data_IF_663264002690
#
_entry.id   IF_663264002690
#
_cell.length_a   1.000
_cell.length_b   1.000
_cell.length_c   1.000
_cell.angle_alpha   90.00
_cell.angle_beta   90.00
_cell.angle_gamma   90.00
#
_symmetry.space_group_name_H-M   'P 1'
#
loop_
_entity.id
_entity.type
_entity.pdbx_description
1 polymer ?
#
# COMPACT_ATOMS: atom_id res chain seq x y z
N UNK A 1 25.61 -29.75 43.85
CA UNK A 1 24.16 -30.15 45.26
C UNK A 1 23.29 -29.15 44.03
N UNK A 2 22.03 -30.44 43.40
CA UNK A 2 20.91 -31.61 43.98
C UNK A 2 20.05 -30.63 44.60
N UNK A 3 18.64 -30.52 44.65
CA UNK A 3 18.00 -31.39 44.10
C UNK A 3 16.73 -30.94 43.47
N UNK A 4 16.32 -31.60 42.45
CA UNK A 4 15.35 -32.68 41.72
C UNK A 4 14.54 -33.40 42.69
N UNK A 5 12.76 -33.00 42.51
CA UNK A 5 11.88 -33.73 42.84
C UNK A 5 10.92 -33.87 41.71
N UNK A 6 10.94 -35.32 41.54
CA UNK A 6 10.47 -36.58 40.87
C UNK A 6 9.04 -36.73 41.18
N UNK A 7 8.06 -36.86 40.26
CA UNK A 7 7.06 -37.87 40.67
C UNK A 7 6.37 -38.42 39.56
N UNK A 8 6.50 -40.08 39.48
CA UNK A 8 5.98 -41.45 38.60
C UNK A 8 4.44 -40.99 38.92
N UNK A 9 3.87 -41.77 38.72
CA UNK A 9 3.23 -42.31 37.35
C UNK A 9 2.85 -43.72 37.53
N UNK A 10 1.95 -43.92 36.55
CA UNK A 10 0.61 -45.01 36.32
C UNK A 10 -0.27 -44.81 34.97
N UNK A 11 -0.90 -45.36 34.29
CA UNK A 11 -0.39 -46.81 34.08
C UNK A 11 -1.66 -47.52 33.32
N UNK A 12 -1.97 -47.64 32.18
CA UNK A 12 -2.53 -48.79 31.19
C UNK A 12 -2.78 -48.03 29.90
N UNK A 13 -2.10 -48.41 28.91
CA UNK A 13 -2.60 -49.41 27.80
C UNK A 13 -3.74 -49.04 26.56
N UNK A 14 -3.61 -48.79 25.75
CA UNK A 14 -4.43 -49.38 24.98
C UNK A 14 -4.22 -49.04 22.69
N UNK A 15 -3.63 -49.80 22.07
CA UNK A 15 -3.14 -49.84 20.58
C UNK A 15 -4.09 -48.84 19.91
N UNK A 16 -2.45 -48.60 18.49
CA UNK A 16 -2.72 -48.47 17.32
C UNK A 16 -3.17 -47.74 16.70
N UNK A 17 -1.91 -47.26 15.81
CA UNK A 17 -1.97 -46.31 14.57
C UNK A 17 -0.88 -46.30 13.96
N UNK A 18 -0.27 -46.68 13.21
CA UNK A 18 0.73 -46.30 12.37
C UNK A 18 0.19 -45.28 11.28
N UNK A 19 0.83 -44.16 11.61
CA UNK A 19 1.04 -42.96 10.99
C UNK A 19 2.59 -42.50 10.71
N UNK A 20 2.84 -42.11 9.78
CA UNK A 20 4.16 -41.46 8.83
C UNK A 20 4.44 -39.77 9.40
N UNK A 21 4.69 -39.73 10.36
CA UNK A 21 4.83 -38.11 11.09
C UNK A 21 5.44 -37.19 9.97
N UNK A 22 5.12 -36.16 9.54
CA UNK A 22 5.50 -35.15 8.25
C UNK A 22 6.67 -34.39 8.95
N UNK A 23 7.83 -35.06 9.73
CA UNK A 23 8.90 -34.19 10.62
C UNK A 23 10.36 -35.01 10.19
N UNK A 24 9.96 -35.99 8.85
CA UNK A 24 11.47 -36.97 8.50
C UNK A 24 11.95 -36.36 7.26
N UNK A 25 10.94 -35.55 6.53
CA UNK A 25 10.98 -34.95 5.31
C UNK A 25 11.58 -33.62 5.35
N UNK A 26 11.14 -32.99 6.41
CA UNK A 26 12.11 -31.84 6.90
C UNK A 26 13.42 -31.38 7.18
N UNK A 27 14.32 -32.83 7.82
CA UNK A 27 15.44 -32.63 7.95
C UNK A 27 16.32 -33.43 6.87
N UNK A 28 15.76 -34.22 6.08
CA UNK A 28 16.56 -34.50 4.59
C UNK A 28 17.01 -33.75 3.84
N UNK A 29 16.04 -32.27 3.56
CA UNK A 29 16.70 -31.12 2.85
C UNK A 29 17.25 -30.10 3.13
N UNK A 30 17.53 -30.52 4.58
CA UNK A 30 18.99 -29.20 5.29
C UNK A 30 20.27 -30.20 5.11
N UNK A 31 20.49 -31.31 4.97
CA UNK A 31 21.81 -32.07 5.00
C UNK A 31 22.57 -31.59 3.36
N UNK A 32 21.87 -31.60 2.67
CA UNK A 32 22.11 -31.65 0.86
C UNK A 32 22.68 -29.82 0.67
N UNK A 33 23.75 -29.45 1.67
CA UNK A 33 24.62 -28.54 1.17
C UNK A 33 25.52 -28.64 0.31
N UNK A 34 25.30 -28.26 -0.90
CA UNK A 34 25.99 -28.22 -2.34
C UNK A 34 25.84 -26.70 -2.71
N UNK A 35 27.30 -25.87 -2.74
CA UNK A 35 27.40 -24.33 -3.44
C UNK A 35 27.37 -24.76 -4.76
N UNK A 36 26.22 -24.35 -5.41
CA UNK A 36 26.00 -23.04 -6.74
C UNK A 36 25.51 -21.77 -6.48
N UNK A 37 26.85 -21.02 -6.11
CA UNK A 37 27.04 -19.73 -6.54
C UNK A 37 27.71 -19.71 -7.90
N UNK A 38 27.05 -18.89 -8.25
CA UNK A 38 27.03 -19.05 -10.24
C UNK A 38 26.03 -19.00 -11.24
N UNK A 39 25.05 -17.89 -10.89
CA UNK A 39 23.89 -18.00 -12.19
C UNK A 39 24.20 -16.66 -12.90
N UNK A 40 24.88 -16.61 -13.78
CA UNK A 40 25.01 -14.89 -14.71
C UNK A 40 23.92 -15.15 -15.45
N UNK A 41 22.75 -14.46 -15.11
CA UNK A 41 21.66 -14.03 -16.31
C UNK A 41 22.19 -13.56 -17.38
N UNK A 42 23.20 -14.18 -18.74
CA UNK A 42 23.39 -13.36 -19.98
C UNK A 42 21.42 -13.16 -19.95
N UNK A 43 21.46 -12.18 -20.83
CA UNK A 43 20.20 -11.71 -21.56
C UNK A 43 19.16 -12.17 -22.38
N UNK A 44 19.23 -13.42 -21.94
CA UNK A 44 18.24 -14.41 -22.00
C UNK A 44 17.23 -15.07 -21.40
N UNK A 45 15.70 -14.53 -21.26
CA UNK A 45 14.24 -14.81 -20.79
C UNK A 45 14.19 -16.22 -20.11
N UNK A 46 15.78 -16.91 -19.73
CA UNK A 46 15.51 -18.50 -19.07
C UNK A 46 15.50 -18.55 -17.83
N UNK A 47 14.75 -18.59 -16.86
CA UNK A 47 15.40 -19.91 -15.76
C UNK A 47 15.99 -20.85 -15.51
N UNK A 48 17.21 -20.74 -14.62
CA UNK A 48 18.10 -22.33 -14.55
C UNK A 48 18.24 -22.93 -13.34
N UNK A 49 17.26 -23.82 -12.70
CA UNK A 49 17.83 -24.81 -11.72
C UNK A 49 18.22 -26.42 -12.29
N UNK A 50 19.19 -27.14 -11.43
CA UNK A 50 19.17 -28.48 -11.35
C UNK A 50 19.23 -28.92 -12.78
N UNK A 51 19.72 -28.31 -13.91
CA UNK A 51 19.65 -28.13 -15.30
C UNK A 51 18.65 -28.40 -15.88
N UNK A 52 17.27 -27.96 -15.19
CA UNK A 52 16.23 -27.83 -16.34
C UNK A 52 16.68 -26.07 -16.50
N UNK A 53 16.05 -25.81 -17.84
CA UNK A 53 15.88 -24.28 -18.33
C UNK A 53 14.40 -24.22 -18.53
N UNK A 54 13.91 -23.33 -18.01
CA UNK A 54 12.36 -22.73 -18.61
C UNK A 54 12.25 -21.35 -18.80
N UNK A 55 11.44 -20.90 -19.94
CA UNK A 55 11.47 -19.32 -20.46
C UNK A 55 10.66 -18.91 -19.28
N UNK A 56 11.60 -17.58 -18.68
CA UNK A 56 10.73 -16.52 -18.07
C UNK A 56 9.46 -16.39 -18.08
N UNK A 57 8.61 -16.92 -17.01
CA UNK A 57 7.22 -17.30 -17.10
C UNK A 57 6.69 -15.62 -17.77
N UNK A 58 6.59 -14.82 -17.24
CA UNK A 58 6.23 -13.53 -16.70
C UNK A 58 7.26 -12.52 -16.85
N UNK A 59 7.39 -11.35 -17.60
CA UNK A 59 7.52 -9.71 -17.27
C UNK A 59 6.53 -9.05 -16.52
N UNK A 60 7.26 -8.63 -15.44
CA UNK A 60 6.84 -7.65 -14.66
C UNK A 60 7.46 -6.32 -14.52
N UNK A 61 7.02 -5.40 -14.90
CA UNK A 61 7.04 -3.96 -14.83
C UNK A 61 6.90 -3.17 -13.16
N UNK A 62 7.74 -2.70 -12.01
CA UNK A 62 7.50 -1.92 -11.04
C UNK A 62 7.87 -0.67 -11.56
N UNK A 63 6.89 0.13 -11.47
CA UNK A 63 7.06 1.82 -11.71
C UNK A 63 7.14 2.40 -10.15
N UNK A 64 8.42 3.10 -10.23
CA UNK A 64 8.62 3.68 -9.08
C UNK A 64 10.13 3.50 -8.53
N UNK A 65 10.68 4.88 -7.36
CA UNK A 65 12.09 4.14 -7.15
C UNK A 65 11.94 4.19 -5.63
N UNK A 66 10.94 4.45 -4.97
CA UNK A 66 11.22 4.39 -3.27
C UNK A 66 10.48 3.08 -2.90
N UNK A 67 10.86 3.41 -1.17
CA UNK A 67 10.90 2.20 -0.14
C UNK A 67 10.00 0.86 -1.08
N UNK A 68 9.51 1.05 -1.41
CA UNK A 68 8.22 0.06 -1.91
C UNK A 68 7.96 -0.24 -2.74
N UNK A 69 8.79 0.33 -3.90
CA UNK A 69 9.04 0.13 -5.31
C UNK A 69 10.08 -0.84 -5.02
N UNK A 70 11.49 -0.11 -4.80
CA UNK A 70 12.72 -0.91 -3.91
C UNK A 70 12.65 -2.56 -3.61
N UNK A 71 11.28 -2.57 -2.86
CA UNK A 71 11.17 -4.00 -2.28
C UNK A 71 10.35 -4.61 -3.03
N UNK A 72 9.51 -4.32 -3.52
CA UNK A 72 8.35 -5.08 -4.79
C UNK A 72 9.40 -5.36 -5.70
N UNK A 73 10.78 -4.62 -6.41
CA UNK A 73 11.20 -5.10 -7.22
C UNK A 73 12.61 -5.85 -7.24
N UNK A 74 12.52 -6.00 -5.81
CA UNK A 74 13.58 -7.04 -5.07
C UNK A 74 13.18 -8.16 -4.84
N UNK A 75 11.58 -8.34 -4.05
CA UNK A 75 11.41 -9.58 -3.72
C UNK A 75 10.45 -10.48 -5.15
N UNK A 76 10.34 -9.37 -6.18
CA UNK A 76 10.03 -10.20 -7.28
C UNK A 76 10.91 -10.90 -8.38
N UNK A 77 12.32 -10.19 -7.91
CA UNK A 77 13.61 -10.87 -8.77
C UNK A 77 14.84 -12.00 -7.83
N UNK A 78 13.83 -12.24 -6.97
CA UNK A 78 14.26 -13.26 -6.34
C UNK A 78 14.90 -14.04 -7.59
N UNK A 79 15.77 -15.30 -7.11
CA UNK A 79 16.16 -16.41 -7.71
C UNK A 79 15.01 -17.63 -7.97
N UNK A 80 14.12 -17.49 -6.77
CA UNK A 80 13.40 -18.54 -6.39
C UNK A 80 12.03 -18.37 -7.42
N UNK A 81 12.18 -16.94 -7.96
CA UNK A 81 10.83 -16.44 -8.88
C UNK A 81 11.73 -16.57 -10.57
N UNK A 82 10.70 -17.29 -11.29
CA UNK A 82 11.10 -17.54 -12.51
C UNK A 82 10.09 -15.91 -13.36
N UNK A 83 10.60 -15.17 -12.77
CA UNK A 83 10.10 -13.77 -13.17
C UNK A 83 11.18 -12.98 -14.07
N UNK A 84 10.68 -12.16 -15.16
CA UNK A 84 11.65 -10.95 -15.47
C UNK A 84 11.06 -9.69 -15.07
N UNK A 85 11.94 -9.21 -14.12
CA UNK A 85 11.22 -7.60 -13.59
C UNK A 85 11.92 -6.49 -14.16
N UNK A 86 11.25 -5.70 -14.51
CA UNK A 86 11.39 -4.45 -14.94
C UNK A 86 11.39 -2.86 -14.05
N UNK A 87 11.94 -2.18 -14.25
CA UNK A 87 12.00 -1.03 -13.20
C UNK A 87 11.89 0.11 -13.59
N UNK A 88 11.19 0.95 -13.48
CA UNK A 88 10.98 2.49 -14.22
C UNK A 88 10.94 3.41 -12.92
N UNK A 89 11.79 4.19 -13.39
CA UNK A 89 12.52 5.29 -12.21
C UNK A 89 13.37 6.18 -12.87
N UNK A 90 12.91 7.38 -12.03
CA UNK A 90 13.63 8.62 -12.47
C UNK A 90 15.17 8.72 -12.07
N UNK A 91 15.62 7.64 -11.23
CA UNK A 91 16.99 7.58 -11.50
C UNK A 91 17.82 6.35 -10.75
N UNK A 92 17.91 5.84 -12.69
CA UNK A 92 18.44 4.18 -12.83
C UNK A 92 19.95 4.07 -12.22
N UNK A 93 20.10 5.39 -12.71
CA UNK A 93 22.16 5.57 -12.78
C UNK A 93 22.48 5.44 -10.84
N UNK A 94 21.35 5.70 -10.02
CA UNK A 94 21.79 5.68 -8.42
C UNK A 94 21.34 3.94 -8.26
N UNK A 95 20.85 2.73 -8.89
CA UNK A 95 20.50 1.61 -8.28
C UNK A 95 21.46 0.32 -9.30
N UNK A 96 21.60 0.06 -8.72
CA UNK A 96 22.21 -1.81 -8.98
C UNK A 96 21.27 -2.75 -9.62
N UNK A 97 21.55 -3.64 -10.96
CA UNK A 97 20.81 -4.97 -10.94
C UNK A 97 21.14 -5.82 -9.81
N UNK A 98 21.95 -5.71 -8.99
CA UNK A 98 21.78 -6.72 -7.75
C UNK A 98 21.43 -6.01 -6.82
N UNK A 99 20.14 -6.37 -6.00
CA UNK A 99 20.10 -6.11 -4.59
C UNK A 99 20.13 -6.57 -3.31
N UNK A 100 20.66 -6.66 -2.47
CA UNK A 100 20.61 -7.15 -0.94
C UNK A 100 19.34 -6.92 -0.46
N UNK A 101 18.85 -7.77 0.11
CA UNK A 101 17.52 -7.93 1.32
C UNK A 101 17.87 -8.82 2.45
N UNK A 102 17.20 -8.23 3.85
CA UNK A 102 17.42 -8.67 4.66
C UNK A 102 15.89 -8.48 5.33
N UNK A 103 15.50 -9.69 5.88
CA UNK A 103 14.55 -9.36 6.78
C UNK A 103 14.44 -8.20 7.72
N UNK A 104 13.48 -7.22 8.75
CA UNK A 104 13.87 -6.99 9.96
C UNK A 104 14.20 -8.33 11.03
N UNK A 105 14.74 -8.06 11.73
CA UNK A 105 14.93 -9.36 12.80
C UNK A 105 13.42 -9.26 13.88
N UNK A 106 12.81 -8.18 14.08
CA UNK A 106 11.86 -8.06 15.16
C UNK A 106 10.84 -8.21 14.39
N UNK A 107 10.81 -8.67 13.31
CA UNK A 107 9.49 -8.50 12.00
C UNK A 107 9.01 -9.91 11.93
N UNK A 108 7.87 -10.60 12.04
CA UNK A 108 7.13 -12.17 11.08
C UNK A 108 8.01 -13.08 10.47
N UNK A 109 8.82 -12.44 9.67
CA UNK A 109 10.20 -12.91 8.63
C UNK A 109 11.46 -12.62 9.15
N UNK A 110 11.68 -12.71 10.40
CA UNK A 110 12.83 -12.71 11.26
C UNK A 110 13.83 -13.90 10.68
N UNK A 111 13.25 -15.09 10.42
CA UNK A 111 14.04 -16.07 10.41
C UNK A 111 14.15 -16.29 8.98
N UNK A 112 13.89 -15.89 7.52
CA UNK A 112 14.40 -15.41 6.15
C UNK A 112 15.46 -14.75 6.35
N UNK A 113 16.59 -15.71 5.65
CA UNK A 113 17.68 -15.53 5.79
C UNK A 113 17.96 -14.16 4.78
N UNK A 114 19.06 -13.73 4.93
CA UNK A 114 19.44 -12.29 3.74
C UNK A 114 19.95 -12.97 2.27
N UNK A 115 19.46 -12.48 1.25
CA UNK A 115 19.04 -12.88 0.23
C UNK A 115 19.86 -11.87 -0.78
N UNK A 116 19.89 -11.85 -2.20
CA UNK A 116 20.61 -11.21 -3.02
C UNK A 116 19.55 -11.52 -4.35
N UNK A 117 19.12 -10.36 -5.00
CA UNK A 117 17.91 -11.21 -6.22
C UNK A 117 18.80 -9.90 -7.59
N UNK A 118 18.28 -10.26 -8.19
CA UNK A 118 18.71 -9.44 -9.44
C UNK A 118 17.72 -9.17 -10.52
N UNK A 119 17.97 -7.36 -10.89
CA UNK A 119 16.34 -6.87 -11.79
C UNK A 119 17.29 -6.99 -13.04
N UNK A 120 16.23 -7.41 -13.95
CA UNK A 120 16.78 -7.50 -15.20
C UNK A 120 16.74 -6.20 -16.17
N UNK A 121 16.07 -5.36 -15.81
CA UNK A 121 16.22 -3.84 -16.42
C UNK A 121 15.37 -3.06 -15.76
N UNK A 122 16.66 -1.56 -15.62
CA UNK A 122 16.53 -0.74 -14.35
C UNK A 122 16.09 0.97 -15.56
N UNK A 123 15.51 1.64 -15.93
CA UNK A 123 15.50 2.53 -16.77
C UNK A 123 14.63 3.91 -16.33
N UNK A 124 14.76 5.01 -17.03
CA UNK A 124 13.60 6.41 -16.98
C UNK A 124 12.94 6.17 -17.85
N UNK A 125 13.38 5.51 -18.97
CA UNK A 125 12.45 5.34 -20.23
C UNK A 125 11.42 4.29 -20.30
N UNK A 126 9.91 4.67 -19.98
CA UNK A 126 8.61 4.21 -20.15
C UNK A 126 8.65 2.90 -20.76
N UNK A 127 8.87 2.82 -22.16
CA UNK A 127 9.06 2.31 -23.45
C UNK A 127 9.77 1.03 -23.39
N UNK A 128 10.81 1.04 -22.50
CA UNK A 128 11.63 -0.03 -22.82
C UNK A 128 11.02 -0.33 -21.22
N UNK A 129 10.23 -0.10 -20.23
CA UNK A 129 10.68 -0.59 -18.84
C UNK A 129 8.86 -1.47 -19.47
N UNK A 130 8.31 -1.18 -20.04
CA UNK A 130 7.09 -2.16 -20.06
C UNK A 130 7.19 -2.60 -21.19
N UNK A 131 7.90 -2.59 -21.51
CA UNK A 131 8.50 -3.38 -22.87
C UNK A 131 7.82 -5.19 -22.78
N UNK A 132 6.67 -5.58 -23.32
CA UNK A 132 6.52 -6.95 -23.27
C UNK A 132 5.87 -7.58 -21.87
N UNK A 133 6.08 -6.51 -20.49
CA UNK A 133 5.31 -6.55 -19.48
C UNK A 133 3.67 -7.36 -19.39
N UNK A 134 3.44 -8.62 -18.83
CA UNK A 134 1.86 -9.04 -18.59
C UNK A 134 1.50 -8.22 -17.38
N UNK A 135 2.35 -7.64 -16.67
CA UNK A 135 1.99 -6.97 -15.36
C UNK A 135 2.88 -5.65 -14.89
N UNK A 136 2.18 -4.72 -15.00
CA UNK A 136 2.45 -3.19 -14.63
C UNK A 136 2.19 -3.09 -13.02
N UNK A 137 3.15 -2.55 -12.38
CA UNK A 137 2.61 -2.03 -10.91
C UNK A 137 3.50 -0.56 -10.62
N UNK A 138 2.17 0.28 -9.87
CA UNK A 138 3.11 1.51 -9.93
C UNK A 138 2.95 1.11 -7.94
N UNK A 139 4.01 1.51 -8.08
CA UNK A 139 4.95 1.42 -6.45
C UNK A 139 5.13 2.98 -6.08
N UNK A 140 4.23 3.56 -5.94
CA UNK A 140 4.45 5.37 -5.80
C UNK A 140 2.76 5.93 -5.03
N UNK A 141 3.11 7.16 -4.31
CA UNK A 141 2.26 7.84 -4.02
C UNK A 141 1.06 8.32 -4.79
N UNK A 142 -0.23 8.25 -4.05
CA UNK A 142 -1.23 8.86 -4.87
C UNK A 142 -1.43 10.06 -5.66
N UNK A 143 -0.52 11.29 -5.34
CA UNK A 143 -0.89 12.32 -6.03
C UNK A 143 0.37 12.10 -7.44
N UNK A 144 0.83 11.30 -7.88
CA UNK A 144 1.96 10.80 -8.77
C UNK A 144 1.01 9.77 -9.67
N UNK A 145 0.12 9.16 -9.39
CA UNK A 145 -0.39 8.02 -10.12
C UNK A 145 -0.84 8.69 -11.64
N UNK A 146 -1.24 9.61 -11.86
CA UNK A 146 -1.40 10.43 -12.77
C UNK A 146 -0.99 10.45 -14.22
N UNK A 147 0.23 11.12 -13.35
CA UNK A 147 1.58 11.15 -14.12
C UNK A 147 2.49 10.02 -14.66
N UNK A 148 2.24 9.20 -13.91
CA UNK A 148 3.24 8.02 -14.15
C UNK A 148 2.27 6.53 -15.30
N UNK A 149 1.26 6.96 -15.14
CA UNK A 149 -0.06 6.10 -15.89
C UNK A 149 0.02 6.71 -17.42
N UNK A 150 -0.17 8.25 -17.38
CA UNK A 150 0.18 9.07 -18.50
C UNK A 150 1.43 8.87 -19.55
N UNK A 151 2.60 8.45 -18.46
CA UNK A 151 3.67 7.94 -18.88
C UNK A 151 4.06 6.74 -19.67
N UNK A 152 3.15 6.08 -18.78
CA UNK A 152 3.12 3.96 -19.26
C UNK A 152 2.30 3.79 -20.25
N UNK A 153 0.90 4.73 -20.40
CA UNK A 153 0.11 4.33 -21.23
C UNK A 153 -0.06 3.97 -22.85
N UNK A 154 0.81 4.63 -23.16
CA UNK A 154 1.14 4.37 -24.44
C UNK A 154 1.64 3.46 -24.82
N UNK A 155 3.21 2.76 -24.03
CA UNK A 155 3.17 2.29 -24.14
C UNK A 155 2.73 0.17 -23.86
N UNK A 156 1.65 0.34 -23.44
CA UNK A 156 1.14 -0.74 -22.39
C UNK A 156 0.40 -1.79 -23.98
N UNK A 157 1.08 -3.27 -23.40
CA UNK A 157 0.50 -4.03 -24.62
C UNK A 157 -0.63 -4.86 -23.99
N UNK A 158 -1.63 -4.78 -25.28
CA UNK A 158 -3.22 -5.13 -25.03
C UNK A 158 -2.73 -6.68 -23.94
N UNK A 159 -3.77 -6.95 -23.35
CA UNK A 159 -4.03 -7.73 -22.53
C UNK A 159 -3.17 -8.29 -21.37
N UNK A 160 -2.57 -6.76 -20.83
CA UNK A 160 -1.78 -6.49 -19.53
C UNK A 160 -2.59 -6.45 -18.35
N UNK A 161 -2.13 -6.26 -17.33
CA UNK A 161 -2.78 -5.90 -15.98
C UNK A 161 -2.21 -5.03 -15.74
N UNK A 162 -2.53 -4.21 -14.98
CA UNK A 162 -2.43 -2.50 -14.50
C UNK A 162 -2.51 -2.52 -13.37
N UNK A 163 -1.78 -2.45 -12.29
CA UNK A 163 -2.25 -1.96 -11.07
C UNK A 163 -1.27 -0.91 -9.68
N UNK A 164 -2.07 -1.02 -8.69
CA UNK A 164 -0.70 -0.40 -7.60
C UNK A 164 -0.86 -1.10 -6.54
N UNK A 165 0.86 -1.17 -5.80
CA UNK A 165 0.83 -1.03 -4.61
C UNK A 165 0.00 -0.36 -3.65
N UNK A 166 -0.06 0.18 -3.42
CA UNK A 166 -1.60 1.11 -3.03
C UNK A 166 -2.23 2.14 -3.62
N UNK A 167 -3.70 1.75 -3.15
CA UNK A 167 -4.70 2.43 -4.11
C UNK A 167 -6.12 3.20 -3.49
N UNK A 168 -4.89 3.61 -2.70
CA UNK A 168 -5.82 5.16 -1.86
C UNK A 168 -5.71 6.11 -2.72
N UNK A 169 -6.96 6.96 -2.61
CA UNK A 169 -6.90 8.40 -3.63
C UNK A 169 -7.45 8.20 -4.66
N UNK A 170 -8.17 7.24 -5.27
CA UNK A 170 -8.93 7.11 -6.48
C UNK A 170 -7.91 6.82 -7.59
N UNK A 171 -7.46 5.82 -7.72
CA UNK A 171 -6.35 4.95 -8.76
C UNK A 171 -7.03 4.90 -9.61
N UNK A 172 -8.43 3.89 -9.54
CA UNK A 172 -9.08 3.83 -10.75
C UNK A 172 -9.59 5.26 -11.67
N UNK A 173 -9.98 6.22 -11.15
CA UNK A 173 -9.95 7.63 -11.58
C UNK A 173 -9.03 7.47 -12.42
N UNK A 174 -8.08 8.00 -11.90
CA UNK A 174 -6.32 8.09 -12.95
C UNK A 174 -6.32 7.16 -13.83
N UNK A 175 -6.71 5.82 -13.59
CA UNK A 175 -6.72 5.06 -14.89
C UNK A 175 -7.35 5.44 -16.06
N UNK A 176 -8.32 6.01 -15.41
CA UNK A 176 -9.52 6.39 -16.31
C UNK A 176 -9.00 7.12 -17.31
N UNK A 177 -8.45 8.50 -16.08
CA UNK A 177 -8.36 9.86 -17.20
C UNK A 177 -6.96 9.71 -17.95
N UNK A 178 -5.77 8.46 -17.55
CA UNK A 178 -4.79 8.28 -18.14
C UNK A 178 -5.11 7.49 -19.46
N UNK A 179 -5.83 6.56 -19.37
CA UNK A 179 -6.18 5.52 -21.01
C UNK A 179 -7.29 5.57 -21.55
N UNK A 180 -8.35 6.31 -20.88
CA UNK A 180 -9.53 6.45 -21.76
C UNK A 180 -10.54 5.18 -22.05
N UNK A 181 -10.43 5.12 -23.29
CA UNK A 181 -11.14 3.71 -24.03
C UNK A 181 -10.03 2.99 -24.25
N UNK A 182 -8.80 3.40 -24.16
CA UNK A 182 -7.71 2.12 -24.14
C UNK A 182 -7.41 1.29 -22.81
N UNK A 183 -7.96 1.45 -21.72
CA UNK A 183 -8.60 0.64 -20.32
C UNK A 183 -9.17 -0.28 -21.10
N UNK A 184 -10.18 -0.62 -21.87
CA UNK A 184 -10.45 -1.75 -22.51
C UNK A 184 -9.91 -2.83 -23.17
N UNK A 185 -8.76 -2.46 -23.52
CA UNK A 185 -7.03 -3.49 -23.83
C UNK A 185 -7.20 -4.12 -22.76
N UNK A 186 -7.06 -3.41 -21.01
CA UNK A 186 -6.18 -4.41 -20.68
C UNK A 186 -7.37 -5.48 -20.43
N UNK A 187 -6.22 -6.38 -19.42
CA UNK A 187 -6.81 -7.83 -18.81
C UNK A 187 -7.12 -7.50 -17.87
N UNK A 188 -6.80 -7.01 -16.56
CA UNK A 188 -7.32 -6.27 -15.67
C UNK A 188 -6.78 -4.60 -15.25
N UNK A 189 -7.44 -4.44 -14.11
CA UNK A 189 -7.11 -3.36 -13.44
C UNK A 189 -7.23 -3.67 -11.59
N UNK A 190 -6.19 -3.30 -10.56
CA UNK A 190 -6.17 -3.61 -9.40
C UNK A 190 -6.01 -2.85 -8.64
N UNK A 191 -5.69 -2.59 -7.38
CA UNK A 191 -5.48 -1.15 -6.69
C UNK A 191 -5.30 -2.51 -5.13
N UNK A 192 -3.95 -2.63 -4.23
CA UNK A 192 -3.93 -2.47 -2.88
C UNK A 192 -4.03 -1.61 -1.95
N UNK A 193 -4.97 -2.22 -0.89
CA UNK A 193 -5.77 -1.57 0.22
C UNK A 193 -4.24 -0.83 0.71
N UNK A 194 -2.96 -1.69 1.20
CA UNK A 194 -1.98 -1.84 2.39
C UNK A 194 -1.05 -2.33 1.15
N UNK A 195 0.15 -1.61 1.15
CA UNK A 195 1.40 -2.34 0.61
C UNK A 195 1.19 -4.06 1.26
N UNK A 196 1.93 -4.49 0.60
CA UNK A 196 2.39 -5.69 0.93
C UNK A 196 3.41 -5.95 2.13
N UNK A 197 4.28 -5.17 2.64
CA UNK A 197 5.16 -5.15 3.66
C UNK A 197 5.48 -3.36 3.38
N UNK A 198 5.74 -2.94 5.15
CA UNK A 198 6.56 -1.81 5.09
C UNK A 198 7.93 -2.51 5.04
N UNK A 199 8.59 -1.45 4.28
CA UNK A 199 10.04 -1.60 3.71
C UNK A 199 11.03 -0.03 4.05
N UNK A 200 12.26 -0.35 3.76
CA UNK A 200 13.43 1.09 3.29
C UNK A 200 14.21 0.61 2.82
N UNK A 201 15.03 1.60 2.07
CA UNK A 201 16.07 1.51 1.66
C UNK A 201 17.03 1.27 3.20
N UNK A 202 17.73 0.32 3.06
CA UNK A 202 18.82 0.68 4.06
C UNK A 202 20.36 1.60 3.21
N UNK A 203 20.75 0.87 1.65
CA UNK A 203 21.33 1.73 0.96
C UNK A 203 20.80 1.91 -0.35
N UNK A 204 20.77 3.14 -0.50
CA UNK A 204 19.32 3.59 -1.54
C UNK A 204 20.08 2.79 -2.91
N UNK A 205 19.31 2.20 -3.87
CA UNK A 205 19.87 1.69 -4.80
C UNK A 205 20.39 -0.05 -4.55
N UNK A 206 21.10 -0.04 -3.52
CA UNK A 206 21.51 -1.12 -3.21
C UNK A 206 21.29 -2.39 -1.95
N UNK A 207 20.78 -1.93 -1.13
CA UNK A 207 20.24 -2.92 -0.63
C UNK A 207 18.80 -2.44 0.28
N UNK A 208 17.98 -3.12 0.38
CA UNK A 208 16.51 -3.24 0.85
C UNK A 208 16.04 -4.21 2.40
N UNK A 209 15.96 -3.54 3.34
CA UNK A 209 15.23 -3.73 4.50
C UNK A 209 13.63 -4.23 4.16
N UNK A 210 13.44 -5.45 4.47
CA UNK A 210 12.09 -5.76 4.70
C UNK A 210 10.98 -5.32 6.13
N UNK A 211 10.56 -4.26 6.75
CA UNK A 211 10.70 -4.05 7.93
C UNK A 211 9.16 -4.84 8.69
N UNK A 212 8.25 -5.07 7.89
CA UNK A 212 6.65 -5.81 8.69
C UNK A 212 6.07 -5.91 6.96
N UNK A 213 5.95 -7.25 7.24
CA UNK A 213 5.73 -8.36 6.09
C UNK A 213 3.82 -8.11 6.84
N UNK A 214 2.95 -7.66 5.91
CA UNK A 214 1.58 -8.10 6.37
C UNK A 214 0.78 -9.79 6.23
N UNK A 215 -0.02 -10.04 7.35
CA UNK A 215 -0.58 -11.53 7.10
C UNK A 215 -1.14 -11.43 5.92
N UNK A 216 -2.06 -11.10 5.27
CA UNK A 216 -2.37 -11.05 4.01
C UNK A 216 -2.47 -9.25 3.06
N UNK A 217 -2.39 -9.75 2.07
CA UNK A 217 -3.03 -8.40 1.10
C UNK A 217 -4.68 -8.05 0.80
N UNK A 218 -4.85 -6.90 0.99
CA UNK A 218 -6.31 -6.56 0.41
C UNK A 218 -6.43 -6.29 -0.98
N UNK A 219 -7.29 -6.63 -1.77
CA UNK A 219 -6.97 -6.28 -3.44
C UNK A 219 -8.25 -5.49 -4.26
N UNK A 220 -8.63 -4.61 -4.36
CA UNK A 220 -10.01 -3.98 -5.36
C UNK A 220 -9.30 -4.97 -6.93
N UNK A 221 -10.22 -5.32 -7.69
CA UNK A 221 -10.05 -5.70 -9.10
C UNK A 221 -11.14 -5.07 -10.01
N UNK A 222 -11.07 -4.73 -11.36
CA UNK A 222 -11.96 -4.81 -12.18
C UNK A 222 -11.38 -5.06 -13.69
N UNK A 223 -11.97 -5.90 -14.40
CA UNK A 223 -13.34 -5.97 -14.14
C UNK A 223 -13.51 -7.45 -13.13
N UNK A 224 -15.13 -7.41 -12.42
CA UNK A 224 -15.11 -8.23 -11.25
C UNK A 224 -14.63 -9.51 -12.14
N UNK A 225 -14.99 -10.54 -13.19
CA UNK A 225 -14.34 -11.24 -13.98
C UNK A 225 -12.85 -11.77 -13.82
N UNK A 226 -12.28 -10.88 -13.84
CA UNK A 226 -10.71 -10.80 -13.66
C UNK A 226 -10.28 -11.31 -12.08
N UNK A 227 -11.35 -11.18 -10.90
CA UNK A 227 -10.96 -11.12 -9.71
C UNK A 227 -9.99 -12.46 -9.44
N UNK A 228 -10.82 -13.92 -10.17
CA UNK A 228 -9.84 -14.89 -9.18
C UNK A 228 -8.78 -15.27 -9.88
N UNK A 229 -8.06 -14.96 -11.63
CA UNK A 229 -7.05 -14.77 -11.90
C UNK A 229 -5.67 -13.77 -11.10
N UNK A 230 -6.46 -12.35 -11.01
CA UNK A 230 -5.91 -11.55 -10.30
C UNK A 230 -5.52 -11.62 -9.19
N UNK A 231 -6.26 -12.68 -8.14
CA UNK A 231 -5.86 -13.10 -6.72
C UNK A 231 -5.16 -13.66 -6.78
N UNK A 232 -5.29 -14.56 -7.83
CA UNK A 232 -3.73 -15.79 -7.48
C UNK A 232 -2.35 -15.37 -8.70
N UNK A 233 -2.65 -14.25 -8.95
CA UNK A 233 -1.28 -13.64 -9.49
C UNK A 233 -0.73 -13.22 -8.66
N UNK A 234 -1.35 -12.11 -7.95
CA UNK A 234 -0.60 -11.51 -6.25
C UNK A 234 -0.36 -12.35 -5.32
N UNK A 235 -0.89 -13.52 -4.98
CA UNK A 235 -0.54 -14.28 -4.10
C UNK A 235 0.94 -14.71 -4.50
N UNK A 236 1.19 -15.39 -5.65
CA UNK A 236 2.16 -16.29 -6.69
C UNK A 236 3.45 -14.90 -6.35
N UNK A 237 2.82 -13.20 -6.57
CA UNK A 237 3.91 -12.25 -6.76
C UNK A 237 4.44 -12.12 -5.23
N UNK A 238 3.70 -11.89 -4.39
CA UNK A 238 4.15 -11.64 -2.96
C UNK A 238 4.36 -12.40 -1.77
N UNK A 239 4.20 -14.20 -2.05
CA UNK A 239 3.66 -15.02 -1.51
C UNK A 239 3.20 -14.93 0.23
N UNK A 240 1.82 -14.18 -0.09
CA UNK A 240 1.06 -13.94 0.99
C UNK A 240 -0.33 -14.25 0.73
N UNK A 241 -1.56 -14.46 1.18
CA UNK A 241 -2.65 -15.11 0.73
C UNK A 241 -3.24 -13.40 0.47
N UNK A 242 -4.18 -13.81 -0.40
CA UNK A 242 -4.95 -12.16 -0.79
C UNK A 242 -6.97 -12.21 -0.71
N UNK A 243 -6.75 -10.99 -0.23
CA UNK A 243 -7.84 -11.16 0.11
C UNK A 243 -8.79 -10.34 -1.01
N UNK A 244 -9.88 -10.39 -1.32
CA UNK A 244 -10.73 -9.29 -2.32
C UNK A 244 -11.69 -8.34 -1.50
N UNK A 245 -11.93 -7.36 -2.57
CA UNK A 245 -12.20 -6.23 -1.98
C UNK A 245 -13.79 -6.26 -2.62
N UNK A 246 -14.95 -5.21 -2.34
CA UNK A 246 -15.82 -5.43 -3.52
C UNK A 246 -15.67 -4.76 -4.63
N UNK A 247 -15.13 -3.48 -4.51
CA UNK A 247 -14.90 -2.01 -5.12
C UNK A 247 -13.50 -1.28 -5.63
N UNK A 248 -13.17 -0.34 -6.16
CA UNK A 248 -12.29 0.63 -5.74
C UNK A 248 -12.53 1.89 -4.80
N UNK A 249 -13.45 1.91 -4.39
CA UNK A 249 -14.56 3.05 -3.45
C UNK A 249 -13.89 2.39 -2.25
N UNK A 250 -13.85 1.18 -1.99
CA UNK A 250 -13.70 0.51 -0.85
C UNK A 250 -12.15 0.89 -0.01
N UNK A 251 -11.29 0.77 -1.42
CA UNK A 251 -9.94 1.45 -1.48
C UNK A 251 -9.59 2.87 -0.96
N UNK A 252 -10.51 3.62 -1.32
CA UNK A 252 -10.49 5.28 -1.28
C UNK A 252 -11.19 5.26 -0.16
N UNK A 253 -12.07 4.62 0.31
CA UNK A 253 -13.03 5.38 1.58
C UNK A 253 -12.76 4.29 2.54
N UNK A 254 -11.38 3.31 2.49
CA UNK A 254 -10.62 2.79 4.30
C UNK A 254 -10.22 4.04 5.01
N UNK A 255 -10.36 4.26 5.96
CA UNK A 255 -10.03 5.08 7.05
C UNK A 255 -8.97 4.40 7.26
N UNK A 256 -7.78 5.28 7.24
CA UNK A 256 -6.27 4.76 7.26
C UNK A 256 -5.31 6.20 7.39
N UNK A 257 -4.64 6.35 7.15
CA UNK A 257 -3.32 7.42 7.28
C UNK A 257 -4.00 8.96 6.20
N UNK A 258 -5.06 8.91 5.66
CA UNK A 258 -5.77 10.34 4.98
C UNK A 258 -6.93 10.57 6.62
N UNK A 259 -6.78 10.07 7.49
CA UNK A 259 -7.38 10.70 8.59
C UNK A 259 -6.52 10.50 10.03
N UNK A 260 -5.86 9.56 10.60
CA UNK A 260 -5.16 9.31 11.35
C UNK A 260 -4.01 10.25 11.07
N UNK A 261 -3.05 10.34 10.06
CA UNK A 261 -2.33 11.45 10.32
C UNK A 261 -2.64 13.06 10.21
N UNK A 262 -3.52 13.54 9.67
CA UNK A 262 -4.25 15.14 10.23
C UNK A 262 -4.36 15.12 11.55
N UNK A 263 -5.22 14.05 11.70
CA UNK A 263 -5.58 14.57 13.61
C UNK A 263 -4.24 14.41 14.33
N UNK A 264 -3.13 13.74 13.69
CA UNK A 264 -2.53 13.70 15.29
C UNK A 264 -1.58 14.68 14.81
N UNK A 265 -0.79 14.90 13.81
CA UNK A 265 -0.32 15.96 13.42
C UNK A 265 -0.96 17.56 13.78
N UNK A 266 -2.19 17.53 13.86
CA UNK A 266 -2.84 18.96 13.90
C UNK A 266 -2.58 18.94 15.40
N UNK A 267 -2.96 17.49 15.87
CA UNK A 267 -2.80 17.32 17.85
C UNK A 267 -1.58 18.24 18.20
N UNK A 268 -0.19 18.05 17.66
CA UNK A 268 1.32 17.93 18.42
C UNK A 268 1.46 19.30 17.93
N UNK A 269 0.98 20.17 16.56
CA UNK A 269 1.81 21.06 15.53
C UNK A 269 0.41 22.23 15.78
N UNK A 270 -1.06 22.06 16.43
CA UNK A 270 -2.04 23.43 16.37
C UNK A 270 -2.01 24.26 16.01
N UNK A 271 -1.20 24.94 17.18
CA UNK A 271 -0.80 26.50 17.54
C UNK A 271 0.80 26.94 17.29
N UNK A 272 0.97 26.16 15.84
CA UNK A 272 2.15 26.57 15.21
C UNK A 272 1.80 27.64 14.29
N UNK A 273 2.54 28.99 14.53
CA UNK A 273 2.92 30.22 14.10
C UNK A 273 2.59 30.06 12.72
N UNK A 274 3.88 29.27 12.50
CA UNK A 274 4.88 28.86 11.14
C UNK A 274 6.45 29.18 10.76
N UNK A 275 6.74 30.29 13.06
CA UNK A 275 8.09 30.18 12.70
C UNK A 275 8.04 29.66 14.10
N UNK A 276 7.61 29.56 15.47
CA UNK A 276 8.02 28.73 16.25
C UNK A 276 9.24 27.59 16.22
N UNK A 277 10.14 27.63 16.37
CA UNK A 277 11.12 26.67 16.86
C UNK A 277 11.07 25.78 18.12
N UNK A 278 10.17 24.55 18.21
CA UNK A 278 10.04 23.74 19.16
C UNK A 278 11.43 22.87 19.72
N UNK A 279 11.53 22.78 20.85
CA UNK A 279 12.84 21.91 21.56
C UNK A 279 12.22 20.12 21.18
N UNK A 280 13.36 19.81 21.62
CA UNK A 280 13.00 18.27 21.52
C UNK A 280 12.12 17.55 22.12
N UNK A 281 11.65 18.27 23.33
CA UNK A 281 11.12 17.77 24.74
C UNK A 281 9.85 18.11 24.09
N UNK A 282 9.99 19.45 23.66
CA UNK A 282 8.14 19.95 23.37
C UNK A 282 7.77 19.12 22.43
N UNK A 283 7.92 18.22 21.28
CA UNK A 283 7.37 17.49 20.28
C UNK A 283 7.22 15.76 21.14
N UNK A 284 5.98 15.64 20.93
CA UNK A 284 5.89 13.77 20.78
C UNK A 284 6.16 13.30 19.41
N UNK A 285 7.39 12.57 19.96
CA UNK A 285 7.79 11.77 18.91
C UNK A 285 7.44 10.46 18.21
N UNK A 286 6.91 9.95 19.33
CA UNK A 286 6.26 8.86 18.91
C UNK A 286 4.67 9.02 17.92
N UNK A 287 4.71 9.03 16.80
CA UNK A 287 3.51 9.72 16.38
C UNK A 287 2.27 9.09 16.23
N UNK A 288 2.28 7.71 16.61
CA UNK A 288 1.12 6.61 17.50
C UNK A 288 1.25 6.55 18.79
N UNK A 289 2.53 5.84 19.19
CA UNK A 289 3.11 5.75 20.54
C UNK A 289 2.43 6.58 21.61
N UNK A 290 2.27 7.72 21.31
CA UNK A 290 1.79 9.13 22.51
C UNK A 290 0.77 9.54 22.03
N UNK A 291 -0.19 8.61 21.53
CA UNK A 291 -1.78 9.44 20.87
C UNK A 291 -1.94 9.76 22.05
N UNK A 292 -2.62 11.33 21.94
CA UNK A 292 -3.31 12.05 23.32
C UNK A 292 -4.81 11.94 22.78
N UNK A 293 -5.40 12.15 23.99
CA UNK A 293 -6.98 12.50 23.85
C UNK A 293 -7.90 13.42 22.69
N UNK A 294 -7.27 14.37 22.71
CA UNK A 294 -6.77 15.36 21.19
C UNK A 294 -7.19 14.90 19.63
N UNK A 295 -6.04 13.72 19.91
CA UNK A 295 -6.01 13.34 18.30
C UNK A 295 -6.87 12.08 18.45
N UNK A 296 -7.19 11.59 19.54
CA UNK A 296 -8.32 10.50 19.47
C UNK A 296 -9.34 11.38 19.25
N UNK A 297 -9.85 12.40 19.47
CA UNK A 297 -11.21 13.56 19.34
C UNK A 297 -11.28 13.59 17.91
N UNK A 298 -10.36 14.64 17.48
CA UNK A 298 -10.13 14.76 15.71
C UNK A 298 -10.19 13.45 14.82
N UNK A 299 -9.72 12.53 15.26
CA UNK A 299 -9.97 11.16 14.65
C UNK A 299 -11.36 10.85 14.60
N UNK A 300 -11.78 10.65 15.69
CA UNK A 300 -13.21 10.10 15.63
C UNK A 300 -13.92 10.77 15.14
N UNK A 301 -14.13 12.42 14.60
CA UNK A 301 -14.62 13.09 13.95
C UNK A 301 -15.01 13.13 13.07
N UNK A 302 -13.04 12.78 12.38
CA UNK A 302 -13.05 12.68 10.59
C UNK A 302 -13.71 10.96 10.55
N UNK A 303 -13.11 10.45 10.97
CA UNK A 303 -14.17 8.91 10.72
C UNK A 303 -15.69 8.84 11.08
N UNK A 304 -16.40 9.79 11.97
CA UNK A 304 -17.65 10.02 11.80
C UNK A 304 -18.15 10.20 10.59
N UNK A 305 -17.48 11.73 9.96
CA UNK A 305 -17.73 12.38 8.74
C UNK A 305 -17.38 11.48 7.69
N UNK A 306 -16.35 10.32 7.32
CA UNK A 306 -16.34 9.58 6.77
C UNK A 306 -17.46 8.63 6.61
N UNK A 307 -17.69 7.81 7.82
CA UNK A 307 -18.77 6.95 8.10
C UNK A 307 -20.24 7.43 7.22
N UNK A 308 -20.45 9.33 7.76
CA UNK A 308 -21.41 10.12 7.06
C UNK A 308 -22.12 9.65 5.18
N UNK A 309 -20.68 10.11 5.00
CA UNK A 309 -20.34 9.86 3.79
C UNK A 309 -20.21 8.32 3.15
N UNK A 310 -20.40 7.47 3.39
CA UNK A 310 -20.40 6.07 3.47
C UNK A 310 -22.34 5.58 3.61
N UNK A 311 -22.48 6.00 4.15
CA UNK A 311 -24.14 5.98 4.73
C UNK A 311 -24.84 6.53 3.81
N UNK A 312 -24.31 7.81 3.13
CA UNK A 312 -24.89 8.66 1.59
C UNK A 312 -25.24 7.86 0.94
N UNK A 313 -23.95 7.61 0.14
CA UNK A 313 -23.49 6.05 -0.82
C UNK A 313 -24.90 5.39 -0.61
N UNK A 314 -24.56 4.62 0.23
CA UNK A 314 -25.30 3.56 -0.14
C UNK A 314 -26.74 3.57 0.36
N UNK A 315 -27.30 4.67 1.21
CA UNK A 315 -28.60 4.69 1.33
C UNK A 315 -29.00 5.06 -0.29
N UNK A 316 -28.27 6.01 -1.45
CA UNK A 316 -28.65 6.18 -2.46
C UNK A 316 -28.48 5.19 -4.12
N UNK A 317 -27.56 4.53 -3.23
CA UNK A 317 -27.43 3.19 -4.25
C UNK A 317 -27.10 1.59 -3.54
N UNK A 318 -28.49 0.77 -3.34
CA UNK A 318 -27.93 0.06 -2.34
C UNK A 318 -27.39 -1.01 -2.99
N UNK A 319 -26.80 -1.47 -4.27
CA UNK A 319 -26.71 -2.61 -5.25
C UNK A 319 -24.53 -1.74 -4.88
N UNK A 320 -24.45 -0.96 -4.51
CA UNK A 320 -22.59 -0.41 -3.96
C UNK A 320 -22.40 -1.19 -2.59
N UNK A 321 -21.62 -2.15 -3.24
CA UNK A 321 -21.03 -2.66 -1.66
C UNK A 321 -20.13 -1.68 -1.17
N UNK A 322 -20.03 -1.43 0.17
CA UNK A 322 -18.83 -0.50 0.99
C UNK A 322 -18.61 -1.47 2.22
N UNK A 323 -19.39 -2.48 2.52
CA UNK A 323 -19.25 -3.53 3.79
C UNK A 323 -17.98 -3.13 4.53
N UNK A 324 -17.17 -3.27 3.76
CA UNK A 324 -15.50 -3.26 3.82
C UNK A 324 -14.87 -2.28 4.80
N UNK A 325 -15.70 -0.96 4.62
CA UNK A 325 -15.75 0.39 5.29
C UNK A 325 -16.24 0.64 6.33
N UNK A 326 -15.27 -0.23 7.28
CA UNK A 326 -15.28 -0.22 8.74
C UNK A 326 -15.24 1.19 9.18
N UNK A 327 -15.69 1.67 10.68
CA UNK A 327 -15.38 2.41 11.10
C UNK A 327 -14.01 2.51 12.00
N UNK A 328 -13.32 3.50 12.25
CA UNK A 328 -11.64 3.50 12.41
C UNK A 328 -11.21 2.51 13.33
N UNK A 329 -11.84 2.32 14.68
CA UNK A 329 -11.71 1.16 16.13
C UNK A 329 -11.82 -0.12 15.33
N UNK A 330 -12.75 -0.34 14.54
CA UNK A 330 -13.10 -1.68 14.13
C UNK A 330 -12.13 -2.54 13.01
N UNK A 331 -12.09 -0.99 12.31
CA UNK A 331 -10.45 -1.43 11.14
C UNK A 331 -9.46 -1.61 11.68
N UNK A 332 -9.11 -1.16 12.91
CA UNK A 332 -7.33 -1.11 13.47
C UNK A 332 -7.75 -2.35 14.07
N UNK A 333 -8.76 -2.53 14.70
CA UNK A 333 -9.16 -4.00 15.31
C UNK A 333 -8.70 -5.44 14.83
N UNK A 334 -9.97 -5.09 13.53
CA UNK A 334 -9.55 -6.56 12.46
C UNK A 334 -7.87 -6.65 11.79
N UNK A 335 -7.82 -5.46 11.62
CA UNK A 335 -6.19 -5.49 10.77
C UNK A 335 -4.90 -6.02 11.72
N UNK A 336 -5.41 -5.74 12.94
CA UNK A 336 -4.07 -5.66 13.97
C UNK A 336 -4.12 -6.63 14.94
N UNK A 337 -5.20 -6.63 15.30
CA UNK A 337 -5.57 -7.80 16.17
C UNK A 337 -5.31 -7.92 17.38
N UNK A 338 -4.38 -9.06 18.02
CA UNK A 338 -3.29 -9.32 19.52
C UNK A 338 -2.42 -7.72 19.19
N UNK A 339 -1.57 -7.67 18.34
CA UNK A 339 -1.08 -6.25 18.21
C UNK A 339 -1.46 -5.38 19.14
N UNK A 340 -2.88 -4.64 19.12
CA UNK A 340 -3.50 -3.88 19.93
C UNK A 340 -4.40 -4.62 21.36
N UNK A 341 -3.03 -4.35 21.83
CA UNK A 341 -2.87 -4.31 23.63
C UNK A 341 -4.04 -4.01 24.61
N UNK A 342 -4.50 -2.35 24.43
CA UNK A 342 -5.09 -1.98 24.77
C UNK A 342 -6.68 -1.66 23.83
N UNK A 343 -7.65 -2.36 23.93
CA UNK A 343 -8.34 -1.89 23.07
C UNK A 343 -10.26 -0.90 24.06
N UNK A 344 -9.62 -0.26 25.19
CA UNK A 344 -10.57 0.47 25.88
C UNK A 344 -11.55 1.54 24.72
N UNK A 345 -10.58 2.44 23.93
CA UNK A 345 -10.78 3.12 23.20
C UNK A 345 -10.06 3.70 22.21
N UNK A 346 -10.16 4.56 21.43
CA UNK A 346 -9.49 4.98 20.08
C UNK A 346 -7.93 5.40 20.17
N UNK A 347 -8.05 5.88 21.56
CA UNK A 347 -7.19 6.75 22.02
C UNK A 347 -5.64 5.33 22.09
N UNK A 348 -6.11 4.52 23.27
CA UNK A 348 -5.25 3.47 23.77
C UNK A 348 -5.41 2.07 22.71
N UNK A 349 -6.11 2.05 21.64
CA UNK A 349 -6.31 0.93 20.34
C UNK A 349 -5.06 1.49 19.32
N UNK A 350 -4.85 2.95 19.22
CA UNK A 350 -4.06 3.83 18.31
C UNK A 350 -2.25 3.71 19.13
N UNK A 351 -2.50 4.41 20.76
CA UNK A 351 -1.09 4.36 20.77
C UNK A 351 -0.86 3.15 21.76
N UNK A 352 -1.34 1.40 21.89
CA UNK A 352 -0.87 0.43 22.24
C UNK A 352 -0.72 -0.97 20.92
N UNK A 353 -0.66 -0.24 19.62
CA UNK A 353 -0.61 -0.82 18.23
C UNK A 353 0.92 -1.35 18.55
N UNK A 354 1.59 -1.85 18.10
CA UNK A 354 2.80 -2.91 18.27
C UNK A 354 3.10 -2.63 16.36
N UNK A 355 1.79 -2.65 15.42
CA UNK A 355 2.33 -2.05 14.50
C UNK A 355 2.61 -0.90 14.03
N UNK A 356 2.35 0.00 14.88
CA UNK A 356 2.69 1.65 14.62
C UNK A 356 3.92 2.13 15.64
N UNK A 357 4.38 1.06 16.64
CA UNK A 357 5.43 1.72 17.70
C UNK A 357 6.85 2.20 16.81
N UNK A 358 7.44 1.71 15.40
CA UNK A 358 8.25 2.46 15.00
C UNK A 358 8.61 3.91 14.08
N UNK A 359 7.20 4.15 14.69
CA UNK A 359 6.50 5.38 13.75
C UNK A 359 6.93 6.87 14.21
N UNK A 360 7.83 7.63 13.79
CA UNK A 360 7.96 9.00 14.62
C UNK A 360 7.44 9.76 13.71
N UNK A 361 7.31 10.90 14.62
CA UNK A 361 6.73 12.58 14.16
C UNK A 361 7.95 13.21 12.89
N UNK A 362 7.53 13.38 11.84
CA UNK A 362 8.42 13.89 11.09
C UNK A 362 8.70 15.34 11.42
N UNK A 363 9.21 15.66 11.61
CA UNK A 363 10.02 17.24 12.08
C UNK A 363 11.29 17.53 11.02
N UNK A 364 11.53 18.77 10.65
CA UNK A 364 12.46 19.21 10.27
C UNK A 364 13.85 19.73 11.37
N UNK A 365 14.31 19.51 11.83
CA UNK A 365 15.71 20.20 12.26
C UNK A 365 16.53 21.33 11.42
N UNK A 366 15.98 22.39 12.35
CA UNK A 366 16.47 23.61 12.06
C UNK A 366 17.33 24.30 13.09
N UNK A 367 18.10 25.57 13.06
CA UNK A 367 18.77 26.21 14.34
C UNK A 367 17.77 26.15 15.61
N UNK A 368 18.57 26.11 16.28
CA UNK A 368 17.85 26.26 17.75
C UNK A 368 16.62 25.10 17.94
N UNK A 369 16.41 23.84 16.83
CA UNK A 369 15.57 23.18 17.28
C UNK A 369 14.38 22.17 16.20
N UNK A 370 13.58 22.43 16.46
CA UNK A 370 12.58 21.76 15.80
C UNK A 370 10.97 22.21 14.93
N UNK A 371 11.47 22.41 13.40
CA UNK A 371 9.57 22.85 12.93
C UNK A 371 8.79 21.58 12.58
N UNK A 372 7.69 21.32 12.12
CA UNK A 372 6.92 20.78 11.30
C UNK A 372 7.65 20.62 10.23
N UNK A 373 7.28 19.32 9.60
CA UNK A 373 8.37 18.72 8.21
C UNK A 373 6.76 19.07 7.15
N UNK A 374 6.89 20.10 6.31
CA UNK A 374 6.21 19.93 5.82
C UNK A 374 6.35 19.74 4.18
N UNK A 375 7.47 18.96 4.40
CA UNK A 375 8.10 18.14 2.82
C UNK A 375 7.40 16.77 3.11
N UNK A 376 6.94 16.44 4.47
CA UNK A 376 6.63 14.56 4.74
C UNK A 376 5.25 14.12 3.87
N UNK A 377 5.07 13.53 3.71
CA UNK A 377 3.45 12.55 3.00
C UNK A 377 2.45 12.87 3.85
N UNK A 378 2.48 13.04 5.11
CA UNK A 378 1.56 13.90 5.69
C UNK A 378 0.71 15.10 5.64
N UNK A 379 1.73 15.66 4.62
CA UNK A 379 1.30 17.04 3.76
C UNK A 379 1.13 16.62 2.49
N UNK A 380 1.79 16.36 1.72
CA UNK A 380 2.08 16.00 0.13
C UNK A 380 1.08 15.10 -0.24
N UNK A 381 0.65 14.25 0.40
CA UNK A 381 0.17 13.15 0.15
C UNK A 381 -1.54 12.51 1.07
N UNK A 382 -1.29 13.19 2.27
CA UNK A 382 -3.28 12.83 3.34
C UNK A 382 -3.89 13.97 2.90
N UNK A 383 -3.04 15.43 2.86
CA UNK A 383 -4.11 16.33 2.37
C UNK A 383 -4.47 16.44 0.67
N UNK A 384 -3.92 16.47 -0.05
CA UNK A 384 -4.60 16.34 -1.67
C UNK A 384 -5.01 15.10 -1.99
N UNK A 385 -4.17 14.22 -1.46
CA UNK A 385 -5.29 12.59 -1.79
C UNK A 385 -6.08 12.18 -0.79
N UNK A 386 -6.34 12.61 -0.27
CA UNK A 386 -7.14 11.89 1.44
C UNK A 386 -7.93 12.69 1.61
N UNK A 387 -7.69 13.95 2.84
CA UNK A 387 -9.04 14.59 2.97
C UNK A 387 -9.91 15.12 2.03
N UNK A 388 -8.74 16.19 1.04
CA UNK A 388 -9.73 16.52 -0.27
C UNK A 388 -10.17 15.81 -1.29
N UNK A 389 -9.64 14.23 -1.21
CA UNK A 389 -10.49 13.74 -1.95
C UNK A 389 -12.08 13.26 -1.19
N UNK A 390 -11.91 12.72 0.13
CA UNK A 390 -13.04 12.79 1.07
C UNK A 390 -14.24 13.93 1.33
N UNK A 391 -13.31 14.83 0.95
CA UNK A 391 -14.45 16.27 0.99
C UNK A 391 -14.83 16.28 -0.27
N UNK A 392 -14.44 16.13 -2.06
CA UNK A 392 -14.93 15.80 -2.77
C UNK A 392 -16.20 15.21 -2.76
N UNK A 393 -15.91 13.71 -1.93
CA UNK A 393 -17.17 12.74 -2.13
C UNK A 393 -17.99 13.30 -1.47
N UNK A 394 -18.01 13.74 -0.57
CA UNK A 394 -18.88 14.47 0.66
C UNK A 394 -19.66 15.76 -0.42
N UNK A 395 -18.64 16.51 -0.54
CA UNK A 395 -19.44 17.62 -1.63
C UNK A 395 -20.67 16.58 -2.79
N UNK A 396 -20.46 15.85 -3.36
CA UNK A 396 -21.31 15.12 -4.28
C UNK A 396 -22.38 14.58 -3.40
N UNK A 397 -21.99 13.88 -2.12
CA UNK A 397 -23.14 13.38 -1.42
C UNK A 397 -24.21 14.57 -0.18
N UNK A 398 -23.81 15.74 -0.67
CA UNK A 398 -24.16 16.46 -0.05
C UNK A 398 -24.07 16.18 1.78
N UNK A 399 -23.03 15.71 2.03
CA UNK A 399 -22.65 15.36 3.34
C UNK A 399 -21.80 16.56 3.81
N UNK A 400 -21.90 17.26 5.07
CA UNK A 400 -21.32 18.10 5.76
C UNK A 400 -20.17 17.65 6.53
N UNK A 401 -19.08 18.59 6.24
CA UNK A 401 -17.86 18.35 6.56
C UNK A 401 -16.55 18.71 7.43
N UNK A 402 -17.08 19.89 8.62
CA UNK A 402 -16.49 20.96 8.99
C UNK A 402 -15.76 20.32 9.95
N UNK A 403 -15.05 18.65 10.69
CA UNK A 403 -13.75 18.66 10.99
C UNK A 403 -12.68 18.60 9.78
N UNK A 404 -13.18 17.88 8.36
CA UNK A 404 -12.51 17.49 7.22
C UNK A 404 -11.52 19.30 7.14
N UNK A 405 -13.08 20.06 6.84
CA UNK A 405 -12.91 21.59 6.65
C UNK A 405 -11.65 22.22 7.20
N UNK A 406 -11.64 21.51 8.68
CA UNK A 406 -10.76 22.21 9.71
C UNK A 406 -9.49 21.93 9.23
N UNK A 407 -9.27 20.36 9.26
CA UNK A 407 -8.00 19.84 8.47
C UNK A 407 -7.14 20.39 7.46
N UNK A 408 -8.29 20.44 5.96
CA UNK A 408 -7.74 20.89 5.28
C UNK A 408 -7.35 22.14 5.57
N UNK A 409 -8.05 23.26 5.85
CA UNK A 409 -7.86 25.10 6.47
C UNK A 409 -6.50 24.43 6.75
N UNK A 410 -6.63 23.90 7.98
CA UNK A 410 -4.95 24.61 9.04
C UNK A 410 -3.46 24.04 8.05
N UNK A 411 -3.76 22.70 7.36
CA UNK A 411 -2.79 22.69 6.79
C UNK A 411 -2.33 23.12 5.16
N UNK A 412 -3.28 23.77 5.15
CA UNK A 412 -3.03 24.41 3.33
C UNK A 412 -2.38 25.94 3.86
N UNK A 413 -2.94 26.63 5.12
CA UNK A 413 -2.28 27.53 5.04
C UNK A 413 -0.08 27.65 5.66
N UNK A 414 0.18 26.30 5.81
CA UNK A 414 1.48 26.21 5.65
C UNK A 414 2.07 25.87 4.45
N UNK A 415 0.98 24.81 3.06
CA UNK A 415 1.11 24.06 2.16
C UNK A 415 1.86 25.58 1.13
N UNK A 416 0.46 26.65 2.08
CA UNK A 416 0.77 27.83 0.91
C UNK A 416 -0.24 27.16 -0.52
N UNK A 417 -0.87 26.51 -0.64
CA UNK A 417 -1.96 25.74 -1.45
C UNK A 417 -3.29 25.92 -1.19
N UNK A 418 -4.02 26.73 -1.85
CA UNK A 418 -5.23 26.63 -1.26
C UNK A 418 -6.34 25.95 -1.72
N UNK A 419 -6.34 24.73 -1.28
CA UNK A 419 -7.08 23.57 -1.88
C UNK A 419 -8.84 23.80 -1.18
N UNK A 420 -9.12 24.43 -0.04
CA UNK A 420 -10.52 24.95 0.50
C UNK A 420 -10.70 26.01 0.69
N UNK A 421 -11.43 26.80 0.00
CA UNK A 421 -12.32 28.35 -0.59
C UNK A 421 -13.50 28.26 -0.41
N UNK A 422 -14.08 28.93 0.83
CA UNK A 422 -15.36 29.33 0.49
C UNK A 422 -16.30 27.65 0.92
N UNK A 423 -15.96 26.85 1.93
CA UNK A 423 -16.03 25.52 2.61
C UNK A 423 -16.18 24.78 1.32
N UNK A 424 -15.81 24.90 0.12
CA UNK A 424 -15.93 24.13 -1.26
C UNK A 424 -14.42 23.71 -1.46
N UNK A 425 -14.31 22.67 -2.32
CA UNK A 425 -12.95 22.72 -3.50
C UNK A 425 -13.14 23.82 -3.85
N UNK A 426 -11.66 24.06 -4.01
CA UNK A 426 -10.77 24.95 -4.85
C UNK A 426 -10.74 24.75 -6.33
N UNK A 427 -11.24 25.22 -6.99
CA UNK A 427 -11.47 24.83 -8.82
C UNK A 427 -9.73 25.01 -9.16
N UNK A 428 -8.93 26.14 -8.74
CA UNK A 428 -7.69 26.81 -9.31
C UNK A 428 -6.80 25.46 -8.72
N UNK A 429 -6.75 25.03 -7.73
CA UNK A 429 -5.70 23.65 -6.74
C UNK A 429 -6.27 22.40 -7.52
N UNK A 430 -7.51 22.00 -7.79
CA UNK A 430 -8.11 20.96 -8.21
C UNK A 430 -6.67 20.10 -8.24
N UNK A 431 -6.58 20.45 -9.71
CA UNK A 431 -5.35 19.65 -10.52
C UNK A 431 -4.24 19.29 -9.37
N UNK A 432 -4.51 19.63 -8.40
CA UNK A 432 -3.41 19.01 -7.50
C UNK A 432 -3.70 18.11 -6.10
N UNK A 433 -5.05 18.22 -6.35
CA UNK A 433 -5.70 16.74 -5.70
C UNK A 433 -5.76 15.51 -6.47
N UNK A 434 -6.43 14.22 -5.69
CA UNK A 434 -6.91 13.22 -5.89
C UNK A 434 -8.66 13.54 -6.04
N UNK A 435 -8.84 14.22 -5.49
CA UNK A 435 -10.50 14.41 -5.55
C UNK A 435 -11.47 14.31 -6.60
N UNK A 436 -12.27 13.29 -6.86
CA UNK A 436 -12.99 12.95 -7.96
C UNK A 436 -13.33 14.23 -9.30
N UNK A 437 -13.81 15.22 -8.55
CA UNK A 437 -14.08 16.48 -9.28
C UNK A 437 -12.46 16.54 -10.33
N UNK A 438 -11.41 16.12 -9.67
CA UNK A 438 -10.46 16.76 -11.04
C UNK A 438 -10.23 15.32 -12.11
N UNK A 439 -11.16 14.45 -12.13
CA UNK A 439 -11.36 13.37 -13.22
C UNK A 439 -12.69 13.72 -13.66
N UNK A 440 -13.22 14.63 -13.35
CA UNK A 440 -14.68 14.75 -14.33
C UNK A 440 -15.73 14.66 -13.77
N UNK A 441 -15.37 13.83 -12.47
CA UNK A 441 -16.44 12.95 -11.70
C UNK A 441 -17.01 14.24 -10.96
N UNK A 442 -18.55 14.69 -11.24
CA UNK A 442 -19.64 15.90 -11.11
C UNK A 442 -20.94 15.53 -10.48
N UNK A 443 -20.64 13.97 -10.43
CA UNK A 443 -21.86 13.22 -9.53
C UNK A 443 -21.89 12.07 -9.16
N UNK A 444 -22.54 11.46 -8.28
CA UNK A 444 -22.73 10.84 -7.97
C UNK A 444 -23.01 9.21 -8.38
N UNK A 445 -24.16 9.37 -9.56
CA UNK A 445 -23.97 8.33 -10.10
C UNK A 445 -22.63 8.30 -11.36
N UNK A 446 -22.23 8.95 -11.48
CA UNK A 446 -20.68 8.93 -11.92
C UNK A 446 -19.84 8.31 -11.22
N UNK A 447 -19.36 9.05 -10.21
CA UNK A 447 -19.03 7.91 -9.47
C UNK A 447 -18.97 7.21 -8.90
N UNK A 448 -20.42 6.48 -8.46
CA UNK A 448 -20.39 4.67 -8.20
C UNK A 448 -20.10 3.73 -9.89
N UNK A 449 -20.81 4.96 -10.86
CA UNK A 449 -21.04 3.89 -12.19
C UNK A 449 -19.12 3.79 -12.48
N UNK A 450 -18.22 4.85 -11.43
CA UNK A 450 -16.96 3.99 -11.64
C UNK A 450 -16.53 2.21 -11.49
N UNK A 451 -17.24 2.71 -10.17
CA UNK A 451 -16.83 0.87 -9.03
C UNK A 451 -17.82 0.10 -9.40
N UNK A 452 -18.69 0.15 -10.54
CA UNK A 452 -19.06 -0.93 -10.98
C UNK A 452 -19.73 -1.60 -12.13
N UNK A 453 -18.21 -1.40 -12.64
CA UNK A 453 -18.02 -1.68 -14.27
C UNK A 453 -17.68 -3.10 -14.28
N UNK A 454 -19.24 -3.14 -15.61
CA UNK A 454 -19.35 -4.99 -15.71
C UNK A 454 -18.36 -5.60 -16.02
N UNK A 455 -18.51 -7.05 -16.24
CA UNK A 455 -17.74 -7.71 -17.40
C UNK A 455 -18.74 -7.38 -18.33
N UNK A 456 -17.65 -6.37 -19.27
CA UNK A 456 -17.85 -6.39 -20.50
C UNK A 456 -17.07 -7.16 -21.37
N UNK A 457 -17.85 -8.05 -22.42
CA UNK A 457 -16.85 -8.72 -23.31
C UNK A 457 -15.76 -7.53 -23.92
N UNK A 458 -14.62 -8.22 -23.72
CA UNK A 458 -13.53 -7.00 -24.82
C UNK A 458 -14.34 -7.56 -26.33
N UNK A 459 -15.24 -6.58 -27.02
CA UNK A 459 -15.36 -6.29 -28.35
C UNK A 459 -13.74 -6.38 -29.03
N UNK A 460 -13.72 -8.19 -29.21
CA UNK A 460 -12.62 -7.90 -30.71
C UNK A 460 -13.84 -7.59 -32.06
N UNK A 461 -13.58 -6.54 -32.21
CA UNK A 461 -14.16 -5.82 -33.68
C UNK A 461 -13.05 -6.22 -34.61
N UNK A 462 -13.07 -7.46 -34.89
CA UNK A 462 -12.19 -7.98 -35.94
C UNK A 462 -13.19 -6.88 -37.28
N UNK A 463 -12.68 -6.19 -37.72
CA UNK A 463 -12.77 -5.50 -39.06
C UNK A 463 -11.38 -5.25 -39.86
#
# INVERSE_FOLDING_TARGET
>A
MVIAATSQGSGSQGAGFSGVTTADAAAAAAAAGNSCTQGSCSGNSTWSSQGLQLACSMCVCVVGGGNIAAAAAAWLSRSSKSLCVHVLTRQPQRWSQRLRVRANPACRWAALQPYECNINLITSDAAAAVKGASLVMVAAPAHVHLELLRKVAPHLKPGCILGTLFGQGGFDWAVEAALGPAQGQLAAVFGLQHVPWLARWEEYGRAVELIGPKEFICAAVSPPCARPMVQLLLQLCFDQPCKLLPNFLCLTLTPSNQIIHPARYYSIFKDWDGEKVYKENEISWGLYTEFDAEAAKHLALLDGELQAIKKALVSRFPNLDLSTVLPIQERILQQYGDDVRDRTNLQTIVATNGGYASCRTPAAAVEGGFQPNLQSRLFQEDVPSGLCVLRGIAELAGVQTPEIDLMIEWHQKFMKVPFLKNKKLNQETLQLTTAPQRYGISTLGHLVATTLRGCGAAAHSAS
#
